data_IF_393047649837
#
_entry.id   IF_393047649837
#
_cell.length_a   1.000
_cell.length_b   1.000
_cell.length_c   1.000
_cell.angle_alpha   90.00
_cell.angle_beta   90.00
_cell.angle_gamma   90.00
#
_symmetry.space_group_name_H-M   'P 1'
#
loop_
_entity.id
_entity.type
_entity.pdbx_description
1 polymer ?
#
# COMPACT_ATOMS: atom_id res chain seq x y z
N UNK A 1 22.78 -38.90 6.60
CA UNK A 1 21.61 -38.22 7.02
C UNK A 1 21.09 -36.44 7.00
N UNK A 2 20.71 -36.07 6.02
CA UNK A 2 20.59 -34.80 6.01
C UNK A 2 19.41 -34.06 7.12
N UNK A 3 20.30 -32.79 7.92
CA UNK A 3 19.81 -32.54 9.14
C UNK A 3 18.73 -31.55 8.42
N UNK A 4 17.22 -31.20 8.90
CA UNK A 4 17.08 -29.80 8.94
C UNK A 4 17.46 -28.76 9.60
N UNK A 5 17.86 -27.54 8.91
CA UNK A 5 18.55 -26.13 9.43
C UNK A 5 17.63 -25.66 9.90
N UNK A 6 16.77 -25.16 11.04
CA UNK A 6 16.12 -24.10 11.52
C UNK A 6 16.81 -22.59 11.70
N UNK A 7 16.77 -21.58 10.83
CA UNK A 7 17.21 -20.49 11.03
C UNK A 7 15.95 -19.68 11.74
N UNK A 8 16.26 -18.61 12.57
CA UNK A 8 15.35 -17.25 13.27
C UNK A 8 15.16 -16.71 11.92
N UNK A 9 13.29 -16.21 11.90
CA UNK A 9 12.63 -15.85 10.97
C UNK A 9 13.48 -14.50 11.27
N UNK A 10 14.17 -13.92 10.29
CA UNK A 10 14.99 -12.63 9.92
C UNK A 10 13.68 -11.61 9.55
N UNK A 11 12.97 -10.97 10.01
CA UNK A 11 12.24 -10.20 9.00
C UNK A 11 13.18 -9.34 7.65
N UNK A 12 12.04 -9.87 6.53
CA UNK A 12 13.46 -9.46 5.42
C UNK A 12 12.64 -7.84 4.95
N UNK A 13 13.65 -7.13 5.85
CA UNK A 13 14.07 -5.89 5.55
C UNK A 13 12.63 -4.71 5.76
N UNK A 14 12.97 -3.98 6.89
CA UNK A 14 11.82 -3.02 6.41
C UNK A 14 11.55 -2.88 4.58
N UNK A 15 10.17 -2.55 4.30
CA UNK A 15 10.07 -2.03 2.87
C UNK A 15 11.02 -1.14 2.84
N UNK A 16 11.98 -0.75 1.67
CA UNK A 16 13.06 0.19 1.06
C UNK A 16 12.00 1.55 0.73
N UNK A 17 10.85 1.60 1.19
CA UNK A 17 9.55 2.91 0.67
C UNK A 17 9.72 2.54 -0.86
N UNK A 18 9.32 1.31 -1.42
CA UNK A 18 8.69 1.23 -2.83
C UNK A 18 7.32 1.65 -3.25
N UNK A 19 6.95 2.29 -4.35
CA UNK A 19 5.52 1.91 -4.35
C UNK A 19 5.11 0.85 -4.57
N UNK A 20 5.48 -0.87 -4.81
CA UNK A 20 4.97 -1.85 -4.57
C UNK A 20 4.35 -2.32 -2.80
N UNK A 21 5.48 -1.71 -1.97
CA UNK A 21 5.48 -1.80 -0.37
C UNK A 21 4.23 -0.85 -0.18
N UNK A 22 4.10 0.14 -0.59
CA UNK A 22 3.14 1.44 0.46
C UNK A 22 2.14 0.90 -0.60
N UNK A 23 1.71 0.68 -1.71
CA UNK A 23 0.37 -0.08 -2.75
C UNK A 23 -0.20 -0.93 -1.84
N UNK A 24 0.86 -2.01 -1.50
CA UNK A 24 0.37 -3.54 -0.39
C UNK A 24 -0.15 -2.31 0.62
N UNK A 25 0.16 -1.75 1.92
CA UNK A 25 -0.38 -1.29 2.94
C UNK A 25 -1.82 -0.25 2.18
N UNK A 26 -1.51 0.80 1.09
CA UNK A 26 -2.67 1.15 1.11
C UNK A 26 -4.00 0.23 0.57
N UNK A 27 -3.83 -0.94 0.03
CA UNK A 27 -5.06 -1.87 -0.14
C UNK A 27 -5.20 -2.74 0.88
N UNK A 28 -4.34 -2.78 1.74
CA UNK A 28 -4.81 -3.15 2.98
C UNK A 28 -5.86 -2.23 4.02
N UNK A 29 -5.21 -1.07 3.89
CA UNK A 29 -6.08 -0.04 4.78
C UNK A 29 -7.58 0.56 4.08
N UNK A 30 -7.54 0.22 2.84
CA UNK A 30 -8.89 0.54 1.81
C UNK A 30 -10.19 -0.44 2.63
N UNK A 31 -9.51 -1.60 2.99
CA UNK A 31 -10.33 -2.81 3.31
C UNK A 31 -10.81 -2.53 5.18
N UNK A 32 -9.93 -1.68 5.13
CA UNK A 32 -10.75 -0.99 6.82
C UNK A 32 -11.19 0.43 6.83
N UNK A 33 -10.62 1.27 5.67
CA UNK A 33 -11.53 1.91 5.37
C UNK A 33 -12.99 2.12 4.40
N UNK A 34 -13.16 0.97 4.56
CA UNK A 34 -14.35 0.93 3.53
C UNK A 34 -14.34 1.01 1.77
N UNK A 35 -13.13 1.68 1.91
CA UNK A 35 -12.82 2.13 0.33
C UNK A 35 -12.91 3.53 0.23
N UNK A 36 -12.35 4.25 1.34
CA UNK A 36 -12.45 5.63 1.61
C UNK A 36 -10.72 5.73 1.42
N UNK A 37 -10.31 6.70 0.20
CA UNK A 37 -9.62 6.59 -0.16
C UNK A 37 -8.26 7.62 0.74
N UNK A 38 -9.13 8.90 1.12
CA UNK A 38 -8.69 10.20 1.57
C UNK A 38 -8.38 9.30 3.43
N UNK A 39 -8.99 8.53 3.71
CA UNK A 39 -8.78 8.03 5.11
C UNK A 39 -7.44 7.00 4.89
N UNK A 40 -7.48 6.41 4.14
CA UNK A 40 -7.09 5.40 4.31
C UNK A 40 -4.83 6.17 3.44
N UNK A 41 -5.17 6.99 2.89
CA UNK A 41 -3.97 7.68 2.60
C UNK A 41 -3.76 8.33 3.69
N UNK A 42 -4.49 9.02 4.77
CA UNK A 42 -4.31 9.39 6.53
C UNK A 42 -3.43 8.31 7.15
N UNK A 43 -4.43 7.59 7.17
CA UNK A 43 -3.37 6.18 7.96
C UNK A 43 -2.79 5.62 7.34
N UNK A 44 -2.19 5.64 5.95
CA UNK A 44 -0.53 5.49 5.45
C UNK A 44 0.33 6.14 6.20
N UNK A 45 -0.24 7.76 5.58
CA UNK A 45 0.94 8.78 6.07
C UNK A 45 0.80 8.97 8.01
N UNK A 46 0.40 8.59 8.58
CA UNK A 46 0.40 8.22 9.90
C UNK A 46 1.46 6.87 10.39
N UNK A 47 1.62 5.79 9.51
CA UNK A 47 2.25 4.54 10.09
C UNK A 47 3.63 5.39 9.51
N UNK A 48 3.82 5.79 8.14
CA UNK A 48 5.17 6.39 7.35
C UNK A 48 5.62 7.44 8.60
N UNK A 49 5.20 8.18 9.46
CA UNK A 49 5.81 8.96 10.21
C UNK A 49 6.32 8.04 11.37
N UNK A 50 5.79 7.10 12.04
CA UNK A 50 6.13 6.25 13.14
C UNK A 50 7.18 5.18 12.71
N UNK A 51 7.04 4.67 11.27
CA UNK A 51 7.76 4.12 10.91
C UNK A 51 8.84 3.71 10.00
N UNK A 52 9.11 5.08 9.41
CA UNK A 52 10.08 5.68 7.62
C UNK A 52 10.08 5.00 6.90
N UNK A 53 8.65 4.49 6.46
CA UNK A 53 8.40 3.47 5.25
C UNK A 53 8.72 4.13 3.65
N UNK A 54 9.02 5.71 4.01
CA UNK A 54 9.77 6.32 2.71
C UNK A 54 10.73 6.78 3.26
N UNK A 55 12.02 7.03 2.21
CA UNK A 55 13.24 7.77 2.48
C UNK A 55 13.23 9.23 1.46
N UNK A 56 14.02 9.82 1.58
CA UNK A 56 14.14 11.43 0.76
C UNK A 56 13.95 11.28 -0.85
N UNK A 57 14.24 10.06 -1.57
CA UNK A 57 14.00 9.79 -2.72
C UNK A 57 12.91 9.63 -2.69
N UNK A 58 11.88 8.81 -2.09
CA UNK A 58 10.45 8.36 -2.38
C UNK A 58 9.59 8.57 -1.29
N UNK A 59 8.78 9.89 -1.68
CA UNK A 59 8.19 10.17 -0.76
C UNK A 59 6.54 9.85 -0.69
N UNK A 60 5.83 10.12 0.02
CA UNK A 60 4.42 9.83 0.48
C UNK A 60 3.57 10.99 -0.78
N UNK A 61 4.15 11.80 -1.61
CA UNK A 61 3.81 12.59 -2.32
C UNK A 61 3.87 12.05 -4.03
N UNK A 62 5.17 11.29 -3.91
CA UNK A 62 5.65 10.29 -5.16
C UNK A 62 4.56 8.99 -5.06
N UNK A 63 4.42 8.68 -4.31
CA UNK A 63 3.47 7.78 -4.22
C UNK A 63 1.94 7.87 -4.44
N UNK A 64 1.23 9.15 -4.25
CA UNK A 64 0.09 9.27 -4.48
C UNK A 64 -0.05 9.79 -6.21
N UNK A 65 0.94 10.22 -6.50
CA UNK A 65 1.43 10.73 -7.49
C UNK A 65 1.07 9.85 -8.86
N UNK A 66 2.19 8.57 -7.94
CA UNK A 66 1.96 7.28 -8.96
C UNK A 66 1.00 6.63 -9.10
N UNK A 67 -0.17 6.13 -7.70
CA UNK A 67 -1.05 5.77 -7.85
C UNK A 67 -2.21 6.72 -8.97
N UNK A 68 -2.04 7.98 -9.08
CA UNK A 68 -2.50 8.79 -10.13
C UNK A 68 -2.02 7.82 -11.39
N UNK A 69 -1.47 8.17 -11.70
CA UNK A 69 -0.20 7.66 -13.28
C UNK A 69 -0.56 6.25 -13.37
N UNK A 70 -0.89 5.59 -12.61
CA UNK A 70 -1.10 4.09 -12.84
C UNK A 70 -2.32 3.81 -12.70
N UNK A 71 -3.52 4.74 -12.44
CA UNK A 71 -4.96 4.99 -12.58
C UNK A 71 -5.79 4.33 -11.18
N UNK A 72 -5.04 3.86 -10.25
CA UNK A 72 -5.15 3.34 -8.94
C UNK A 72 -6.28 4.43 -8.24
N UNK A 73 -5.88 5.50 -8.28
CA UNK A 73 -6.43 6.98 -7.94
C UNK A 73 -7.15 8.07 -8.83
N UNK A 74 -8.14 8.59 -8.56
CA UNK A 74 -8.49 9.73 -9.59
C UNK A 74 -8.68 10.65 -8.48
N UNK A 75 -8.39 12.21 -8.68
CA UNK A 75 -8.78 13.20 -7.49
C UNK A 75 -10.01 13.81 -8.31
N UNK A 76 -11.03 14.37 -7.40
CA UNK A 76 -12.39 15.00 -8.07
C UNK A 76 -11.64 16.52 -8.35
N UNK A 77 -11.77 17.29 -9.18
CA UNK A 77 -11.24 18.60 -9.74
C UNK A 77 -11.74 19.73 -8.60
N UNK A 78 -12.85 19.33 -8.36
CA UNK A 78 -14.05 20.55 -7.10
C UNK A 78 -13.66 20.51 -5.80
N UNK A 79 -13.43 19.29 -5.39
CA UNK A 79 -12.89 18.97 -3.79
C UNK A 79 -12.17 18.62 -3.15
N UNK A 80 -10.90 17.79 -4.55
CA UNK A 80 -9.54 17.32 -4.19
C UNK A 80 -9.59 16.26 -3.54
N UNK A 81 -11.27 15.46 -3.52
CA UNK A 81 -10.65 14.35 -2.88
C UNK A 81 -10.39 13.24 -3.73
N UNK A 82 -9.77 11.98 -3.29
CA UNK A 82 -9.55 11.06 -3.69
C UNK A 82 -10.59 9.77 -3.86
N UNK A 83 -10.92 9.25 -5.16
CA UNK A 83 -11.64 8.17 -5.29
C UNK A 83 -11.09 7.31 -6.23
N UNK A 84 -10.76 6.15 -5.40
CA UNK A 84 -10.54 4.95 -5.92
C UNK A 84 -11.09 4.51 -7.21
N UNK A 85 -10.10 3.77 -8.01
CA UNK A 85 -10.81 3.54 -9.54
C UNK A 85 -11.22 1.82 -9.60
N UNK A 86 -11.71 1.86 -9.95
CA UNK A 86 -12.47 -0.09 -10.87
C UNK A 86 -10.85 -0.75 -10.74
N UNK A 87 -9.68 -0.36 -11.24
CA UNK A 87 -8.41 -0.98 -11.19
C UNK A 87 -8.03 -1.28 -9.73
N UNK A 88 -8.06 -0.16 -8.58
CA UNK A 88 -7.97 -0.54 -7.26
C UNK A 88 -8.78 -1.51 -6.61
N UNK A 89 -9.82 -1.63 -6.58
CA UNK A 89 -11.03 -2.65 -6.11
C UNK A 89 -10.72 -4.16 -6.91
N UNK A 90 -10.34 -4.26 -8.42
CA UNK A 90 -10.10 -5.33 -8.84
C UNK A 90 -8.45 -6.04 -8.38
N UNK A 91 -7.29 -5.04 -7.62
CA UNK A 91 -6.40 -5.25 -7.08
C UNK A 91 -6.71 -5.09 -5.47
N UNK A 92 -7.77 -5.02 -5.07
CA UNK A 92 -8.13 -5.54 -3.68
C UNK A 92 -9.03 -6.96 -3.32
N UNK A 93 -9.46 -7.36 -4.95
CA UNK A 93 -10.29 -8.74 -4.86
C UNK A 93 -9.48 -10.00 -5.05
N UNK A 94 -8.12 -8.97 -6.05
CA UNK A 94 -6.87 -9.96 -6.38
C UNK A 94 -6.22 -10.63 -5.04
N UNK A 95 -5.75 -9.56 -4.47
CA UNK A 95 -4.92 -9.33 -3.07
C UNK A 95 -5.54 -9.96 -2.12
N UNK A 96 -6.74 -9.97 -1.47
CA UNK A 96 -8.06 -10.75 -1.24
C UNK A 96 -8.07 -12.69 -1.43
N UNK A 97 -7.92 -12.57 -3.02
CA UNK A 97 -7.66 -14.02 -2.75
C UNK A 97 -6.80 -14.95 -2.95
N UNK A 98 -5.19 -14.12 -3.22
CA UNK A 98 -3.95 -14.71 -3.04
C UNK A 98 -4.07 -14.83 -1.17
N UNK A 99 -4.66 -13.94 -0.27
CA UNK A 99 -4.36 -14.26 0.89
C UNK A 99 -5.21 -15.52 1.21
N UNK A 100 -6.26 -15.14 0.60
CA UNK A 100 -7.23 -16.43 0.88
C UNK A 100 -6.79 -17.96 0.14
N UNK A 101 -5.93 -18.43 -0.81
CA UNK A 101 -5.80 -19.42 -1.67
C UNK A 101 -4.07 -19.73 -1.38
N UNK A 102 -3.60 -18.24 -1.20
CA UNK A 102 -2.04 -18.20 -1.67
C UNK A 102 -0.96 -18.97 -0.48
#
# INVERSE_FOLDING_TARGET
MRGYGFSKFTPSQIPKGGFEELLKLFLELLNYTSGDADEALAWLNELDKQYHITNDEYGMGDFIDELKQKGYLDEDKQSGNFNITAKTEQSIRQSALEEIFG
#
